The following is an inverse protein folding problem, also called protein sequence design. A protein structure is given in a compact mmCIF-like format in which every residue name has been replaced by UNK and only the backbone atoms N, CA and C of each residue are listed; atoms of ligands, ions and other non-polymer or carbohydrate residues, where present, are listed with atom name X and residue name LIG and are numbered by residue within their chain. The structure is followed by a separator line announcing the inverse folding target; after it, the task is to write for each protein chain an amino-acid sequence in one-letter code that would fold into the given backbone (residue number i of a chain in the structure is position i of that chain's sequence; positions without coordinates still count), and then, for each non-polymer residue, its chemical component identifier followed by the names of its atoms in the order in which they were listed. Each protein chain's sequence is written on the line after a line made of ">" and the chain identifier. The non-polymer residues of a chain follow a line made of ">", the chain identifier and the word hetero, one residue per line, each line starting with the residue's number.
data_IF_224052702096
#
_entry.id   IF_224052702096
#
_cell.length_a   1.000
_cell.length_b   1.000
_cell.length_c   1.000
_cell.angle_alpha   90.00
_cell.angle_beta   90.00
_cell.angle_gamma   90.00
#
_symmetry.space_group_name_H-M   'P 1'
#
loop_
_entity.id
_entity.type
_entity.pdbx_description
1 polymer ?
#
# COMPACT_ATOMS: atom_id res chain seq x y z
N UNK A 1 -7.62 -13.46 20.77
CA UNK A 1 -8.36 -13.51 19.77
C UNK A 1 -6.94 -13.57 18.84
N UNK A 2 -7.54 -14.61 18.07
CA UNK A 2 -5.69 -14.62 17.19
C UNK A 2 -5.78 -13.56 16.07
N UNK A 3 -4.65 -13.54 15.59
CA UNK A 3 -4.68 -12.14 14.08
C UNK A 3 -5.34 -12.45 13.12
N UNK A 4 -5.16 -13.36 12.57
CA UNK A 4 -6.36 -13.93 11.53
C UNK A 4 -7.32 -13.10 11.89
N UNK A 5 -8.46 -13.85 12.71
CA UNK A 5 -9.72 -13.45 13.19
C UNK A 5 -9.81 -12.26 13.22
N UNK A 6 -9.01 -11.70 14.12
CA UNK A 6 -9.10 -9.54 13.79
C UNK A 6 -9.09 -9.50 12.21
N UNK A 7 -8.28 -10.04 11.70
CA UNK A 7 -8.18 -9.53 10.12
C UNK A 7 -9.47 -9.60 9.49
N UNK A 8 -10.29 -10.74 9.37
CA UNK A 8 -11.28 -11.08 8.82
C UNK A 8 -12.30 -9.93 9.59
N UNK A 9 -12.92 -9.89 10.59
CA UNK A 9 -13.45 -8.91 11.55
C UNK A 9 -13.03 -7.80 10.91
N UNK A 10 -11.66 -7.43 10.39
CA UNK A 10 -11.99 -6.21 9.94
C UNK A 10 -12.17 -6.08 8.26
N UNK A 11 -11.83 -6.66 7.81
CA UNK A 11 -12.46 -6.94 6.45
C UNK A 11 -14.05 -7.02 6.23
N UNK A 12 -14.74 -7.70 7.11
CA UNK A 12 -16.01 -7.36 7.22
C UNK A 12 -16.31 -6.01 7.89
N UNK A 13 -15.78 -5.14 8.53
CA UNK A 13 -16.07 -3.87 8.54
C UNK A 13 -15.72 -3.27 7.60
N UNK A 14 -14.64 -3.47 7.17
CA UNK A 14 -14.64 -2.53 5.60
C UNK A 14 -15.47 -2.92 4.45
N UNK A 15 -15.69 -4.31 4.38
CA UNK A 15 -16.62 -4.64 3.57
C UNK A 15 -18.28 -3.95 3.56
N UNK A 16 -18.55 -3.99 4.98
CA UNK A 16 -20.20 -3.23 5.15
C UNK A 16 -19.85 -1.98 5.55
N UNK A 17 -18.85 -1.19 5.41
CA UNK A 17 -19.14 0.08 6.08
C UNK A 17 -19.36 1.47 5.10
N UNK A 18 -20.17 2.60 5.97
CA UNK A 18 -21.10 3.54 5.37
C UNK A 18 -21.04 5.06 5.69
N UNK A 19 -19.65 4.85 6.56
CA UNK A 19 -19.23 5.70 7.56
C UNK A 19 -18.93 7.54 6.65
N UNK A 20 -18.50 6.87 4.96
CA UNK A 20 -18.69 8.65 4.79
C UNK A 20 -19.22 7.99 2.88
N UNK A 21 -19.14 9.28 2.09
CA UNK A 21 -19.88 9.17 0.88
C UNK A 21 -19.35 8.10 -0.38
N UNK A 22 -18.45 8.03 0.24
CA UNK A 22 -17.63 6.73 -1.27
C UNK A 22 -18.17 5.80 -1.25
N UNK A 23 -19.21 5.32 -0.22
CA UNK A 23 -19.79 3.44 0.44
C UNK A 23 -21.34 4.17 -0.97
N UNK A 24 -21.57 5.32 -0.85
CA UNK A 24 -22.84 5.49 -2.15
C UNK A 24 -22.64 4.72 -3.71
N UNK A 25 -21.13 5.00 -3.99
CA UNK A 25 -20.67 4.85 -5.29
C UNK A 25 -19.56 4.22 -6.06
N UNK A 26 -19.22 2.85 -4.93
CA UNK A 26 -18.54 1.94 -4.90
C UNK A 26 -19.35 0.71 -5.53
N UNK A 27 -18.54 -0.47 -6.05
CA UNK A 27 -19.42 -1.55 -6.19
C UNK A 27 -19.03 -2.59 -5.08
N UNK A 28 -17.57 -2.45 -4.95
CA UNK A 28 -17.07 -3.30 -3.50
C UNK A 28 -16.33 -2.07 -2.88
N UNK A 29 -16.40 -2.54 -1.61
CA UNK A 29 -15.01 -1.93 -0.69
C UNK A 29 -14.05 -2.96 -1.09
N UNK A 30 -13.01 -2.73 -1.19
CA UNK A 30 -11.38 -3.14 -0.92
C UNK A 30 -10.57 -2.79 0.25
N UNK A 31 -10.70 -3.94 0.89
CA UNK A 31 -9.89 -4.64 1.82
C UNK A 31 -8.58 -5.02 1.48
N UNK A 32 -7.40 -4.49 2.17
CA UNK A 32 -6.36 -5.29 1.88
C UNK A 32 -6.15 -6.76 2.17
N UNK A 33 -5.20 -6.87 0.74
CA UNK A 33 -5.10 -8.41 0.39
C UNK A 33 -3.33 -8.98 1.01
N UNK A 34 -3.33 -10.22 0.69
CA UNK A 34 -2.19 -11.02 1.10
C UNK A 34 -1.94 -11.02 2.56
N UNK A 35 -0.85 -11.86 2.74
CA UNK A 35 -0.34 -12.41 3.84
C UNK A 35 -0.39 -11.11 4.97
N UNK A 36 -0.85 -11.71 6.33
CA UNK A 36 -1.19 -11.26 7.33
C UNK A 36 0.06 -11.43 8.34
N UNK A 37 0.88 -12.60 7.88
CA UNK A 37 2.11 -12.14 8.26
C UNK A 37 3.41 -11.81 7.56
N UNK A 38 3.29 -10.84 6.45
CA UNK A 38 3.81 -10.12 6.02
C UNK A 38 5.16 -8.91 6.62
N UNK A 39 6.26 -9.29 6.30
CA UNK A 39 7.43 -8.39 6.96
C UNK A 39 7.12 -6.65 5.97
N UNK A 40 6.35 -6.72 4.55
CA UNK A 40 6.14 -5.72 3.91
C UNK A 40 4.47 -5.44 3.42
N UNK A 41 4.36 -3.82 3.71
CA UNK A 41 3.18 -3.44 3.48
C UNK A 41 2.93 -2.68 1.79
N UNK A 42 2.31 -2.60 1.46
CA UNK A 42 2.39 -1.59 0.05
C UNK A 42 1.45 -0.79 0.23
N UNK A 43 1.42 0.53 0.30
CA UNK A 43 0.46 1.20 0.35
C UNK A 43 -0.43 1.89 -0.57
N UNK A 44 -0.76 2.08 -1.22
CA UNK A 44 -1.45 2.97 -2.44
C UNK A 44 -2.35 4.43 -1.96
N UNK A 45 -3.30 4.78 -2.95
CA UNK A 45 -3.91 6.01 -2.53
C UNK A 45 -4.97 5.46 -2.15
N UNK A 46 -6.39 4.89 -3.45
CA UNK A 46 -7.77 4.44 -3.55
C UNK A 46 -7.65 3.51 -4.40
N UNK A 47 -8.97 2.76 -4.24
CA UNK A 47 -9.11 1.65 -5.43
C UNK A 47 -9.57 2.44 -6.70
N UNK A 48 -8.67 1.97 -7.90
CA UNK A 48 -9.36 2.37 -9.36
C UNK A 48 -10.49 1.27 -9.68
N UNK A 49 -11.23 1.80 -10.90
CA UNK A 49 -12.09 1.14 -11.86
C UNK A 49 -12.02 -0.49 -11.43
N UNK A 50 -11.05 -1.21 -11.85
CA UNK A 50 -10.85 -2.92 -11.62
C UNK A 50 -10.88 -3.00 -10.09
N UNK A 51 -10.28 -2.57 -9.32
CA UNK A 51 -10.41 -2.95 -8.03
C UNK A 51 -12.03 -2.92 -7.23
N UNK A 52 -12.42 -1.89 -7.81
CA UNK A 52 -13.66 -1.95 -7.50
C UNK A 52 -14.52 -2.81 -7.53
N UNK A 53 -14.55 -3.42 -8.94
CA UNK A 53 -15.74 -4.41 -9.83
C UNK A 53 -15.23 -5.53 -8.84
N UNK A 54 -13.52 -6.16 -8.66
CA UNK A 54 -12.95 -7.32 -8.15
C UNK A 54 -12.98 -7.14 -6.72
N UNK A 55 -12.88 -6.17 -6.02
CA UNK A 55 -13.26 -6.56 -4.48
C UNK A 55 -11.78 -6.57 -3.92
N UNK A 56 -10.81 -6.52 -4.99
CA UNK A 56 -9.41 -6.43 -4.65
C UNK A 56 -8.24 -5.14 -4.80
N UNK A 57 -7.41 -5.12 -4.16
CA UNK A 57 -6.49 -4.07 -4.39
C UNK A 57 -5.65 -4.22 -5.61
N UNK A 58 -5.23 -3.20 -6.25
CA UNK A 58 -3.73 -3.24 -7.12
C UNK A 58 -4.17 -4.44 -8.42
N UNK A 59 -5.70 -4.55 -8.88
CA UNK A 59 -5.45 -5.55 -9.42
C UNK A 59 -5.92 -4.93 -11.66
N UNK A 60 -5.83 -3.61 -11.82
CA UNK A 60 -5.75 -3.17 -13.09
C UNK A 60 -4.42 -2.66 -13.29
N UNK A 61 -4.07 -2.13 -14.20
CA UNK A 61 -2.95 -2.13 -15.19
C UNK A 61 -1.48 -1.54 -13.93
N UNK A 62 -1.99 -0.77 -13.37
CA UNK A 62 -1.07 -0.24 -12.27
C UNK A 62 -0.63 -1.50 -11.02
N UNK A 63 -1.31 -2.31 -10.75
CA UNK A 63 -1.31 -3.13 -10.31
C UNK A 63 -0.63 -4.48 -10.93
N UNK A 64 -0.86 -4.76 -12.05
CA UNK A 64 0.18 -6.00 -12.55
C UNK A 64 1.57 -4.88 -12.85
N UNK A 65 1.49 -3.83 -12.77
CA UNK A 65 3.20 -3.27 -12.65
C UNK A 65 3.70 -3.78 -11.58
N UNK A 66 3.16 -3.41 -10.15
CA UNK A 66 3.47 -3.49 -9.21
C UNK A 66 3.42 -5.43 -8.73
N UNK A 67 2.83 -5.80 -9.18
CA UNK A 67 3.23 -7.44 -9.64
C UNK A 67 4.47 -8.09 -9.78
N UNK A 68 4.44 -7.34 -11.13
CA UNK A 68 5.75 -7.60 -11.82
C UNK A 68 7.05 -7.08 -11.08
N UNK A 69 7.01 -5.84 -10.61
CA UNK A 69 7.89 -5.89 -9.41
C UNK A 69 7.85 -5.94 -8.32
N UNK A 70 7.14 -6.56 -7.62
CA UNK A 70 7.39 -6.95 -6.27
C UNK A 70 8.73 -9.26 -7.16
N UNK A 71 7.66 -9.67 -8.19
CA UNK A 71 8.35 -10.70 -8.58
C UNK A 71 9.75 -10.70 -9.30
N UNK A 72 9.61 -9.71 -9.68
CA UNK A 72 11.34 -9.71 -10.70
C UNK A 72 11.95 -9.15 -10.13
N UNK A 73 12.10 -8.04 -9.32
CA UNK A 73 12.97 -7.65 -8.08
C UNK A 73 13.10 -7.90 -6.86
N UNK A 74 12.20 -8.25 -6.24
CA UNK A 74 12.12 -8.62 -4.62
C UNK A 74 11.86 -10.02 -4.75
N UNK A 75 12.07 -10.90 -5.67
CA UNK A 75 11.79 -12.19 -5.86
C UNK A 75 10.86 -12.53 -4.66
N UNK A 76 10.06 -11.78 -4.77
CA UNK A 76 8.74 -11.94 -4.07
C UNK A 76 7.40 -12.77 -4.63
N UNK A 77 6.53 -13.28 -4.06
CA UNK A 77 5.25 -13.43 -5.04
C UNK A 77 4.20 -12.62 -4.13
N UNK A 78 2.83 -11.84 -4.72
CA UNK A 78 2.10 -11.31 -4.45
C UNK A 78 1.38 -11.68 -3.02
N UNK A 79 1.18 -13.21 -2.62
CA UNK A 79 0.43 -13.77 -1.46
C UNK A 79 1.64 -13.28 -0.34
N UNK A 80 2.61 -13.01 -0.70
CA UNK A 80 3.71 -12.92 0.16
C UNK A 80 3.80 -11.52 1.11
N UNK A 81 3.55 -10.65 0.68
CA UNK A 81 3.14 -9.42 0.85
C UNK A 81 2.06 -9.09 1.38
N UNK A 82 1.23 -7.64 1.88
CA UNK A 82 0.31 -7.55 1.76
C UNK A 82 0.13 -6.24 1.26
N UNK A 83 -1.01 -5.51 0.54
CA UNK A 83 -1.27 -5.13 -0.24
C UNK A 83 -3.01 -3.76 -0.03
N UNK A 84 -2.22 -2.53 0.39
CA UNK A 84 -3.52 -2.36 0.61
C UNK A 84 -3.91 -0.69 0.10
N UNK A 85 -4.96 0.32 0.31
CA UNK A 85 -4.80 1.50 0.15
C UNK A 85 -5.04 2.56 1.39
N UNK A 86 -4.93 3.46 1.32
CA UNK A 86 -5.50 4.77 2.32
C UNK A 86 -7.00 4.65 2.78
N UNK A 87 -7.70 4.90 1.41
CA UNK A 87 -9.34 4.75 1.44
C UNK A 87 -9.56 3.50 1.03
N UNK A 88 -10.71 3.03 1.04
CA UNK A 88 -11.13 1.50 1.24
C UNK A 88 -12.36 1.33 0.10
N UNK A 89 -12.51 2.44 -0.63
CA UNK A 89 -13.80 3.01 -1.47
C UNK A 89 -13.01 3.40 -2.49
N UNK A 90 -13.32 3.38 -4.09
CA UNK A 90 -13.21 4.01 -5.20
C UNK A 90 -14.13 5.85 -5.11
N UNK A 91 -12.92 6.36 -4.97
CA UNK A 91 -13.94 7.77 -5.83
C UNK A 91 -14.52 8.07 -6.92
N UNK A 92 -15.23 8.49 -6.86
CA UNK A 92 -16.44 9.13 -8.45
C UNK A 92 -15.38 9.70 -9.35
N UNK A 93 -15.33 8.82 -10.68
CA UNK A 93 -14.59 8.88 -11.72
C UNK A 93 -13.00 8.99 -11.30
N UNK A 94 -12.67 8.10 -10.31
CA UNK A 94 -11.28 8.06 -10.18
C UNK A 94 -10.97 9.47 -9.70
N UNK A 95 -10.85 10.21 -9.03
CA UNK A 95 -10.74 11.80 -8.32
C UNK A 95 -10.17 11.00 -7.23
N UNK A 96 -8.78 12.07 -6.99
CA UNK A 96 -8.36 11.97 -5.68
C UNK A 96 -9.39 11.71 -4.39
N UNK A 97 -8.71 11.07 -3.25
CA UNK A 97 -10.45 11.23 -1.80
C UNK A 97 -10.19 12.33 -1.14
N UNK A 98 -11.23 13.21 -0.90
CA UNK A 98 -11.23 14.24 -0.15
C UNK A 98 -10.53 14.21 1.19
N UNK A 99 -9.87 15.12 1.88
CA UNK A 99 -9.59 14.98 3.66
C UNK A 99 -10.61 14.39 4.29
N UNK A 100 -11.76 14.40 4.18
CA UNK A 100 -12.94 14.00 4.78
C UNK A 100 -13.60 12.41 4.90
N UNK A 101 -12.95 12.04 3.46
CA UNK A 101 -13.27 10.53 3.27
C UNK A 101 -11.83 9.91 3.47
N UNK A 102 -10.32 10.52 3.36
CA UNK A 102 -9.30 9.91 4.07
C UNK A 102 -9.21 9.97 5.53
N UNK A 103 -9.90 11.36 5.89
CA UNK A 103 -9.98 10.66 7.56
C UNK A 103 -11.19 9.86 8.35
N UNK A 104 -12.19 9.41 7.84
CA UNK A 104 -13.14 8.15 8.00
C UNK A 104 -12.96 7.16 7.91
N UNK A 105 -11.87 7.22 6.81
CA UNK A 105 -11.38 5.75 6.11
C UNK A 105 -9.73 4.91 7.00
N UNK A 106 -9.31 6.21 7.34
CA UNK A 106 -7.85 5.51 7.77
C UNK A 106 -7.22 4.71 8.74
N UNK A 107 -8.41 5.23 9.57
CA UNK A 107 -8.41 4.16 11.15
C UNK A 107 -8.20 2.53 10.69
N UNK A 108 -9.31 2.21 9.58
CA UNK A 108 -8.67 0.69 8.88
C UNK A 108 -7.71 0.55 8.53
N UNK A 109 -6.79 1.46 7.64
CA UNK A 109 -5.65 1.65 7.55
C UNK A 109 -4.51 1.13 8.81
N UNK A 110 -4.70 2.02 9.73
CA UNK A 110 -3.89 2.23 10.86
C UNK A 110 -3.99 0.14 11.56
N UNK A 111 -5.43 0.07 11.70
CA UNK A 111 -5.91 -1.54 11.99
C UNK A 111 -5.06 -2.20 11.26
N UNK A 112 -4.98 -2.04 10.07
CA UNK A 112 -4.19 -3.52 9.23
C UNK A 112 -2.44 -3.21 9.91
N UNK A 113 -2.26 -2.21 9.77
CA UNK A 113 -0.78 -2.31 9.94
C UNK A 113 -0.24 -2.85 11.19
N UNK A 114 -1.24 -2.66 12.59
CA UNK A 114 -1.08 -3.09 13.71
C UNK A 114 -1.47 -4.49 13.77
N UNK A 115 -2.28 -5.18 13.44
CA UNK A 115 -2.40 -6.39 12.98
C UNK A 115 -1.55 -7.18 11.99
N UNK A 116 -1.03 -6.46 11.10
CA UNK A 116 0.28 -7.24 10.61
C UNK A 116 1.46 -7.48 11.03
N UNK A 117 1.87 -5.97 11.95
CA UNK A 117 2.90 -5.29 12.67
C UNK A 117 4.39 -5.59 11.70
N UNK A 118 4.34 -4.79 10.89
CA UNK A 118 5.29 -5.13 9.38
C UNK A 118 6.70 -4.52 9.73
N UNK A 119 7.90 -4.69 9.38
CA UNK A 119 9.40 -3.91 9.10
C UNK A 119 9.30 -3.13 8.44
N UNK A 120 9.07 -3.05 7.17
CA UNK A 120 8.93 -2.23 6.32
C UNK A 120 7.24 -1.68 5.60
N UNK A 121 7.21 -0.20 5.19
CA UNK A 121 6.02 0.18 4.55
C UNK A 121 6.08 0.93 3.03
N UNK A 122 5.91 0.27 2.20
CA UNK A 122 6.19 1.06 0.78
C UNK A 122 4.83 1.41 0.45
N UNK A 123 5.51 3.14 0.25
CA UNK A 123 3.87 4.00 0.18
C UNK A 123 4.56 4.33 -1.18
N UNK A 124 3.11 3.77 -1.93
CA UNK A 124 2.95 4.41 -3.65
C UNK A 124 2.59 5.51 -3.62
N UNK A 125 3.06 6.32 -3.96
CA UNK A 125 2.60 7.65 -4.75
C UNK A 125 2.28 8.49 -3.02
N UNK A 126 2.34 10.58 -3.69
CA UNK A 126 2.30 11.59 -2.57
C UNK A 126 0.98 11.24 -1.66
N UNK A 127 -0.08 9.84 -2.12
CA UNK A 127 -1.44 10.50 -0.81
C UNK A 127 -0.79 9.40 0.52
N UNK A 128 -0.30 8.22 -0.39
CA UNK A 128 -0.09 7.00 0.95
C UNK A 128 1.27 7.90 1.84
N UNK A 129 2.11 8.04 0.98
CA UNK A 129 3.37 8.55 1.50
C UNK A 129 3.26 9.82 2.67
N UNK A 130 2.07 10.75 2.36
CA UNK A 130 1.86 12.02 3.12
C UNK A 130 1.15 11.26 4.18
N UNK A 131 0.15 10.23 4.13
CA UNK A 131 -0.35 10.09 5.08
C UNK A 131 0.39 9.17 6.15
N UNK A 132 1.21 8.22 5.57
CA UNK A 132 2.15 7.59 6.68
C UNK A 132 3.10 8.46 7.48
N UNK A 133 4.07 9.96 6.68
CA UNK A 133 5.01 10.17 6.91
C UNK A 133 4.30 11.09 7.76
N UNK A 134 2.70 11.55 7.89
CA UNK A 134 2.24 12.43 8.97
C UNK A 134 2.25 11.01 10.33
N UNK A 135 2.01 10.39 10.00
CA UNK A 135 1.98 9.50 10.96
C UNK A 135 3.24 8.71 12.12
N UNK A 136 4.23 9.28 11.25
CA UNK A 136 5.59 9.26 11.75
C UNK A 136 5.86 10.34 12.04
N UNK A 137 5.25 11.51 12.45
CA UNK A 137 5.72 12.90 12.36
C UNK A 137 7.05 13.43 11.99
N UNK A 138 6.77 12.99 10.21
CA UNK A 138 7.96 13.35 9.24
C UNK A 138 7.20 14.15 8.52
N UNK A 139 7.71 15.56 8.15
CA UNK A 139 7.24 16.79 7.64
C UNK A 139 7.01 16.09 6.08
N UNK A 140 6.88 16.29 5.19
CA UNK A 140 6.34 15.98 3.62
C UNK A 140 6.25 17.25 2.30
N UNK A 141 6.92 17.54 1.62
CA UNK A 141 6.72 18.41 0.86
C UNK A 141 6.27 17.93 -0.66
N UNK A 142 7.28 16.65 -0.93
CA UNK A 142 6.94 16.39 -2.76
C UNK A 142 7.37 15.08 -2.28
N UNK A 143 6.86 14.63 -3.20
CA UNK A 143 7.27 12.96 -3.84
C UNK A 143 8.26 12.66 -3.96
N UNK A 144 9.17 13.82 -5.08
CA UNK A 144 10.25 13.80 -5.69
C UNK A 144 11.25 13.54 -4.69
N UNK A 145 11.49 14.55 -3.64
CA UNK A 145 12.09 14.77 -2.58
C UNK A 145 12.48 13.38 -1.95
N UNK A 146 11.72 12.73 -1.52
CA UNK A 146 11.59 11.29 -0.64
C UNK A 146 11.93 10.20 -1.10
N UNK A 147 11.63 9.88 -2.12
CA UNK A 147 11.41 8.45 -2.83
C UNK A 147 12.61 7.83 -2.95
N UNK A 148 12.68 6.82 -2.21
CA UNK A 148 14.12 5.86 -2.41
C UNK A 148 14.58 5.93 -1.10
N UNK A 149 13.73 6.93 -0.17
CA UNK A 149 14.80 7.09 0.92
C UNK A 149 14.08 6.44 1.96
N UNK A 150 14.94 5.49 3.06
CA UNK A 150 14.09 5.14 4.24
C UNK A 150 14.01 6.08 5.37
N UNK A 151 12.72 6.13 6.11
CA UNK A 151 12.48 6.93 7.55
C UNK A 151 12.15 6.07 8.36
N UNK A 152 12.18 6.44 9.40
CA UNK A 152 12.38 5.30 10.41
C UNK A 152 10.21 5.89 11.16
N UNK A 153 9.73 4.58 11.70
CA UNK A 153 8.29 5.08 12.53
C UNK A 153 8.72 3.79 13.93
N UNK A 154 9.08 4.41 14.92
CA UNK A 154 9.32 3.33 15.17
C UNK A 154 10.12 1.98 15.05
N UNK A 155 10.14 1.15 14.70
CA UNK A 155 10.45 0.14 14.08
C UNK A 155 10.43 -0.30 12.69
N UNK A 156 9.42 0.75 12.26
CA UNK A 156 9.09 0.19 11.04
C UNK A 156 10.27 1.01 10.37
N UNK A 157 10.41 0.90 9.06
CA UNK A 157 10.73 1.57 8.07
C UNK A 157 10.03 1.90 6.98
N UNK A 158 10.23 2.64 7.00
CA UNK A 158 8.97 3.67 5.95
C UNK A 158 10.11 4.01 4.18
N UNK A 159 9.34 3.62 3.24
CA UNK A 159 9.94 3.70 2.01
C UNK A 159 9.36 4.18 1.00
N UNK A 160 8.92 5.46 1.13
CA UNK A 160 8.43 5.67 -0.57
C UNK A 160 8.69 5.69 -1.87
N UNK A 161 8.04 5.95 -2.34
CA UNK A 161 8.63 5.74 -4.33
C UNK A 161 6.68 6.10 -4.65
N UNK A 162 7.10 6.10 -6.40
CA UNK A 162 5.98 6.42 -7.20
C UNK A 162 4.82 5.83 -7.29
N UNK A 163 3.79 6.35 -7.94
CA UNK A 163 2.84 5.68 -7.62
C UNK A 163 2.89 4.49 -8.90
N UNK A 164 2.52 3.01 -9.09
CA UNK A 164 3.21 2.44 -10.28
C UNK A 164 1.80 2.94 -11.79
N UNK A 165 0.72 3.88 -11.16
CA UNK A 165 0.48 4.42 -12.44
C UNK A 165 0.65 5.62 -13.14
N UNK A 166 1.89 6.19 -12.89
CA UNK A 166 2.77 7.19 -13.34
C UNK A 166 3.46 6.65 -13.87
N UNK A 167 3.97 4.98 -14.02
CA UNK A 167 5.26 4.51 -14.88
C UNK A 167 4.70 3.71 -16.12
N UNK A 168 2.84 3.75 -16.08
CA UNK A 168 2.73 2.28 -17.39
C UNK A 168 3.26 3.42 -18.59
N UNK A 169 3.03 4.70 -18.84
CA UNK A 169 2.98 5.13 -19.85
C UNK A 169 4.61 6.14 -20.39
N UNK A 170 5.46 6.15 -19.04
CA UNK A 170 6.42 7.23 -18.68
C UNK A 170 7.70 6.18 -19.07
N UNK A 171 8.26 5.44 -19.53
CA UNK A 171 9.55 5.04 -19.57
C UNK A 171 10.29 5.29 -18.61
N UNK A 172 10.82 7.02 -18.39
CA UNK A 172 12.03 7.23 -17.48
C UNK A 172 11.68 7.04 -15.83
N UNK A 173 9.86 7.11 -15.86
CA UNK A 173 9.38 7.21 -14.44
C UNK A 173 9.54 5.53 -13.85
N UNK A 174 9.55 4.97 -15.00
CA UNK A 174 9.01 3.53 -14.75
C UNK A 174 11.14 3.15 -14.70
N UNK A 175 12.05 2.96 -14.99
CA UNK A 175 13.41 3.21 -15.00
C UNK A 175 13.31 3.68 -12.91
N UNK A 176 12.72 4.77 -12.67
CA UNK A 176 13.03 5.44 -11.51
C UNK A 176 12.37 4.57 -10.36
N UNK A 177 11.30 3.79 -11.30
CA UNK A 177 10.05 2.98 -9.92
C UNK A 177 10.94 1.94 -9.87
N UNK A 178 11.82 1.39 -11.08
CA UNK A 178 12.64 0.10 -10.54
C UNK A 178 13.52 -0.08 -9.97
N UNK A 179 14.67 1.47 -10.00
CA UNK A 179 15.47 1.79 -9.36
C UNK A 179 15.20 1.59 -7.47
N UNK A 180 13.83 2.25 -7.00
CA UNK A 180 13.35 2.50 -5.91
C UNK A 180 13.00 0.96 -5.39
N UNK A 181 12.94 -0.36 -6.22
CA UNK A 181 12.75 -1.64 -5.81
C UNK A 181 14.14 -2.22 -5.59
N UNK A 182 15.05 -2.07 -6.62
CA UNK A 182 16.68 -2.52 -6.67
C UNK A 182 16.99 -1.85 -5.13
N UNK A 183 16.92 -0.61 -4.58
CA UNK A 183 17.10 -0.03 -3.72
C UNK A 183 16.23 -0.74 -2.19
N UNK A 184 14.89 -1.30 -2.68
CA UNK A 184 14.08 -1.89 -1.29
C UNK A 184 15.18 -3.34 -1.50
N UNK A 185 14.91 -3.95 -2.70
CA UNK A 185 15.57 -5.88 -2.50
C UNK A 185 17.60 -5.06 -1.77
N UNK A 186 17.88 -4.77 -2.02
CA UNK A 186 19.25 -4.32 -1.29
C UNK A 186 19.07 -4.37 0.22
N UNK A 187 18.40 -2.99 0.74
CA UNK A 187 17.71 -2.89 2.11
C UNK A 187 17.04 -3.92 2.61
N UNK A 188 16.65 -5.07 2.16
CA UNK A 188 15.81 -6.42 2.46
C UNK A 188 17.16 -7.74 2.77
N UNK A 189 18.18 -7.41 1.90
CA UNK A 189 19.30 -7.97 1.75
C UNK A 189 20.57 -7.83 2.89
N UNK A 190 20.10 -6.74 3.27
CA UNK A 190 21.53 -6.17 3.39
C UNK A 190 21.18 -6.11 5.41
N UNK A 191 20.17 -6.37 5.70
CA UNK A 191 19.93 -6.67 7.31
C UNK A 191 19.89 -8.19 7.78
N UNK A 192 20.52 -9.15 6.94
CA UNK A 192 21.36 -10.12 7.45
C UNK A 192 20.03 -11.22 7.93
N UNK A 193 19.20 -11.57 6.72
CA UNK A 193 18.30 -12.34 7.09
C UNK A 193 18.13 -13.14 5.53
N UNK A 194 18.55 -14.40 5.38
CA UNK A 194 18.15 -14.89 4.14
C UNK A 194 16.65 -14.43 3.63
N UNK A 195 16.50 -14.74 2.25
CA UNK A 195 15.63 -14.74 1.39
C UNK A 195 14.59 -15.71 1.90
N UNK A 196 15.46 -16.71 1.79
CA UNK A 196 14.47 -17.84 2.74
C UNK A 196 13.71 -18.04 3.81
N UNK A 197 14.12 -16.69 5.07
CA UNK A 197 13.44 -16.10 5.93
C UNK A 197 12.08 -15.72 5.86
N UNK A 198 11.69 -16.02 5.02
CA UNK A 198 10.41 -15.57 4.15
C UNK A 198 9.40 -16.44 3.86
N UNK A 199 10.14 -17.21 3.20
CA UNK A 199 8.96 -18.72 2.95
C UNK A 199 8.45 -19.78 4.21
#
# INVERSE_FOLDING_TARGET
>A
MGRLSEMDELRLKITSCTVCRLSLTRVNAVPGDGSINSKIIFIGEAPGYYEDQKGKPFVGAAGKLLTHLISDVLGLERKDVFITNVVKCRPPNNRDPHEDEVSSCSSYLDREIEIISPNYIVTLGRHSTSYILSRANIPFTSISDVRGKFFKWGRIEIMPTFHPAAALYNPQLRSVLEDDFRTLASRLNSKGRNLLDYL
#
